data_IF_512531612854
#
_entry.id   IF_512531612854
#
_cell.length_a   1.000
_cell.length_b   1.000
_cell.length_c   1.000
_cell.angle_alpha   90.00
_cell.angle_beta   90.00
_cell.angle_gamma   90.00
#
_symmetry.space_group_name_H-M   'P 1'
#
loop_
_entity.id
_entity.type
_entity.pdbx_description
1 polymer ?
#
# COMPACT_ATOMS: atom_id res chain seq x y z
N UNK A 1 9.32 -13.25 5.94
CA UNK A 1 8.55 -13.05 6.94
C UNK A 1 7.36 -12.61 6.53
N UNK A 2 6.25 -11.73 7.00
CA UNK A 2 4.95 -11.53 6.36
C UNK A 2 5.06 -9.83 6.80
N UNK A 3 4.59 -9.41 6.00
CA UNK A 3 4.42 -7.78 5.89
C UNK A 3 3.25 -6.75 5.19
N UNK A 4 2.91 -6.06 5.48
CA UNK A 4 1.29 -5.21 4.68
C UNK A 4 1.94 -3.33 5.04
N UNK A 5 2.52 -3.37 4.17
CA UNK A 5 2.89 -1.87 3.82
C UNK A 5 2.08 -0.61 3.37
N UNK A 6 1.91 0.69 4.60
CA UNK A 6 1.58 1.77 3.85
C UNK A 6 3.11 2.81 4.46
N UNK A 7 3.68 3.50 2.84
CA UNK A 7 5.08 3.88 2.60
C UNK A 7 4.54 5.00 1.87
N UNK A 8 5.00 6.55 2.52
CA UNK A 8 4.87 7.78 1.88
C UNK A 8 5.92 8.57 1.52
N UNK A 9 6.21 8.31 0.39
CA UNK A 9 7.46 8.66 -0.80
C UNK A 9 7.20 10.23 -0.78
N UNK A 10 8.00 10.91 -0.18
CA UNK A 10 8.51 12.16 0.10
C UNK A 10 8.68 13.03 -1.17
N UNK A 11 8.65 14.08 -1.61
CA UNK A 11 8.53 15.05 -3.20
C UNK A 11 9.63 15.99 -3.22
N UNK A 12 9.46 16.80 -3.73
CA UNK A 12 10.04 18.12 -4.11
C UNK A 12 8.75 19.03 -3.64
N UNK A 13 9.67 20.50 -3.00
CA UNK A 13 7.86 21.24 -2.50
C UNK A 13 7.22 21.86 -3.67
N UNK A 14 5.88 21.44 -3.64
CA UNK A 14 4.65 21.14 -4.74
C UNK A 14 4.69 20.63 -5.60
N UNK A 15 5.79 19.24 -5.56
CA UNK A 15 5.11 18.03 -6.21
C UNK A 15 4.17 16.97 -5.19
N UNK A 16 3.79 16.40 -5.93
CA UNK A 16 2.66 15.40 -5.00
C UNK A 16 3.80 14.14 -4.52
N UNK A 17 2.66 14.13 -2.77
CA UNK A 17 3.91 12.91 -2.69
C UNK A 17 2.81 11.57 -3.30
N UNK A 18 3.67 10.09 -2.82
CA UNK A 18 3.02 8.66 -3.72
C UNK A 18 3.27 8.48 -2.11
N UNK A 19 1.96 7.50 -2.06
CA UNK A 19 1.63 6.59 -1.57
C UNK A 19 1.79 5.23 -2.13
N UNK A 20 2.95 4.84 -1.01
CA UNK A 20 3.59 3.28 -2.20
C UNK A 20 2.49 2.27 -0.49
N UNK A 21 2.16 1.02 -1.60
CA UNK A 21 1.55 0.18 -0.69
C UNK A 21 2.25 -1.29 -1.51
N UNK A 22 2.84 -2.37 -0.35
CA UNK A 22 3.56 -3.41 -0.61
C UNK A 22 2.84 -4.55 0.64
N UNK A 23 3.03 -5.88 -0.12
CA UNK A 23 2.39 -7.19 0.65
C UNK A 23 3.51 -7.92 0.65
N UNK A 24 4.25 -8.53 1.19
CA UNK A 24 5.07 -9.43 2.09
C UNK A 24 4.50 -10.91 2.50
N UNK A 25 4.61 -12.09 1.88
CA UNK A 25 4.17 -13.67 2.37
C UNK A 25 5.32 -13.77 2.14
N UNK A 26 5.60 -14.88 3.27
CA UNK A 26 7.14 -16.29 3.33
C UNK A 26 8.07 -15.21 2.82
N UNK A 27 8.35 -14.24 2.95
CA UNK A 27 9.23 -13.07 2.61
C UNK A 27 9.46 -13.08 1.03
N UNK A 28 8.55 -13.34 0.50
CA UNK A 28 8.10 -12.52 -1.29
C UNK A 28 7.43 -11.77 -1.19
N UNK A 29 8.26 -10.08 -1.70
CA UNK A 29 7.59 -9.00 -1.85
C UNK A 29 7.38 -8.77 -3.33
N UNK A 30 7.43 -7.67 -3.53
CA UNK A 30 7.73 -7.35 -5.26
C UNK A 30 6.36 -7.05 -5.47
N UNK A 31 5.17 -6.29 -4.74
CA UNK A 31 4.16 -6.44 -4.98
C UNK A 31 3.58 -4.92 -4.97
N UNK A 32 4.24 -4.22 -5.29
CA UNK A 32 4.26 -2.69 -5.12
C UNK A 32 2.74 -1.87 -5.79
N UNK A 33 1.69 -1.45 -5.01
CA UNK A 33 1.40 -0.68 -5.86
C UNK A 33 1.25 1.03 -5.58
N UNK A 34 1.38 2.34 -6.39
CA UNK A 34 1.60 3.44 -5.89
C UNK A 34 0.59 4.41 -6.48
N UNK A 35 0.19 5.09 -5.85
CA UNK A 35 -0.83 6.72 -6.14
C UNK A 35 -0.63 7.40 -5.52
N UNK A 36 -0.72 8.72 -6.28
CA UNK A 36 -1.52 9.82 -6.31
C UNK A 36 -2.80 9.55 -5.24
N UNK A 37 -2.35 11.17 -4.16
CA UNK A 37 -3.54 10.94 -3.10
C UNK A 37 -4.68 12.20 -3.87
N UNK A 38 -5.93 12.40 -3.70
CA UNK A 38 -7.37 13.65 -4.09
C UNK A 38 -7.30 14.71 -3.24
N UNK A 39 -6.34 14.80 -2.34
CA UNK A 39 -5.77 15.92 -1.41
C UNK A 39 -3.90 15.83 -1.18
N UNK A 40 -3.87 17.13 -0.82
CA UNK A 40 -2.14 17.34 -0.08
C UNK A 40 -2.58 16.44 1.33
N UNK A 41 -1.75 15.79 1.50
CA UNK A 41 -1.48 14.88 3.07
C UNK A 41 -0.84 15.43 4.09
N UNK A 42 -0.34 16.85 3.52
CA UNK A 42 0.25 17.90 4.12
C UNK A 42 -0.34 18.62 5.05
N UNK A 43 -1.42 18.85 4.64
CA UNK A 43 -2.01 20.02 5.08
C UNK A 43 -3.36 19.72 6.58
N UNK A 44 -3.67 18.71 6.06
CA UNK A 44 -4.28 17.47 7.15
C UNK A 44 -4.31 16.47 7.69
N UNK A 45 -4.45 16.03 8.31
CA UNK A 45 -4.64 14.59 9.12
C UNK A 45 -6.01 13.67 8.06
N UNK A 46 -5.39 12.85 7.89
CA UNK A 46 -6.10 12.07 6.85
C UNK A 46 -5.95 10.24 7.85
N UNK A 47 -7.18 9.38 7.64
CA UNK A 47 -7.30 7.98 7.95
C UNK A 47 -6.42 6.85 7.30
N UNK A 48 -5.43 6.36 7.65
CA UNK A 48 -5.19 5.20 6.85
C UNK A 48 -5.24 3.81 7.49
N UNK A 49 -6.07 3.12 6.97
CA UNK A 49 -6.77 1.94 7.74
C UNK A 49 -6.30 0.29 6.86
N UNK A 50 -6.02 -0.46 7.43
CA UNK A 50 -5.62 -1.92 6.99
C UNK A 50 -6.46 -2.90 7.74
N UNK A 51 -7.60 -3.20 6.90
CA UNK A 51 -8.11 -4.71 7.41
C UNK A 51 -7.34 -5.78 6.68
N UNK A 52 -7.20 -7.06 7.73
CA UNK A 52 -6.49 -7.89 7.29
C UNK A 52 -7.61 -8.67 7.91
N UNK A 53 -7.84 -9.71 7.68
CA UNK A 53 -8.52 -11.10 7.53
C UNK A 53 -8.39 -11.92 7.06
N UNK A 54 -9.19 -13.81 7.54
CA UNK A 54 -8.78 -14.97 6.34
C UNK A 54 -9.12 -14.88 4.31
N UNK A 55 -9.85 -14.15 4.42
CA UNK A 55 -10.46 -13.70 3.23
C UNK A 55 -9.42 -13.04 2.05
N UNK A 56 -8.96 -11.52 2.67
CA UNK A 56 -8.34 -10.07 2.12
C UNK A 56 -7.74 -9.51 3.42
N UNK A 57 -6.49 -8.82 2.94
CA UNK A 57 -6.09 -7.16 3.12
C UNK A 57 -6.65 -6.25 2.07
N UNK A 58 -7.34 -5.10 2.60
CA UNK A 58 -8.05 -4.23 2.43
C UNK A 58 -7.68 -3.14 2.86
N UNK A 59 -6.49 -2.13 1.56
CA UNK A 59 -6.02 -0.66 1.69
C UNK A 59 -6.95 0.34 1.96
N UNK A 60 -7.28 1.67 3.11
CA UNK A 60 -8.16 2.22 2.78
C UNK A 60 -7.33 3.94 3.36
N UNK A 61 -7.89 4.22 2.35
CA UNK A 61 -7.71 5.77 2.87
C UNK A 61 -9.20 6.71 3.07
N UNK A 62 -9.15 7.60 4.23
CA UNK A 62 -10.67 7.75 4.61
C UNK A 62 -11.76 6.44 4.16
N UNK A 63 -11.29 5.98 4.55
CA UNK A 63 -12.41 4.71 4.10
C UNK A 63 -12.93 4.36 2.82
N UNK A 64 -12.16 5.34 1.97
CA UNK A 64 -11.93 4.60 0.84
C UNK A 64 -11.09 3.27 0.32
N UNK A 65 -11.60 2.48 0.21
CA UNK A 65 -10.84 1.14 -0.30
C UNK A 65 -9.84 1.27 -1.46
N UNK A 66 -8.14 1.19 -1.68
CA UNK A 66 -7.27 1.87 -3.02
C UNK A 66 -6.67 0.49 -3.28
N UNK A 67 -6.94 -0.76 -2.61
CA UNK A 67 -6.39 -1.67 -2.53
C UNK A 67 -6.75 -3.29 -1.99
N UNK A 68 -7.16 -4.09 -3.10
CA UNK A 68 -7.47 -5.23 -1.72
C UNK A 68 -6.25 -6.48 -2.65
N UNK A 69 -5.97 -6.97 -1.43
CA UNK A 69 -5.50 -8.66 -1.57
C UNK A 69 -5.65 -9.68 -1.27
N UNK A 70 -6.52 -10.22 -1.99
CA UNK A 70 -7.32 -11.63 -2.00
C UNK A 70 -6.12 -13.00 -1.55
N UNK A 71 -6.87 -13.65 -0.48
CA UNK A 71 -6.30 -14.54 -0.32
C UNK A 71 -6.31 -15.15 -1.37
N UNK A 72 -5.48 -16.31 -2.32
CA UNK A 72 -5.68 -17.08 -3.56
C UNK A 72 -4.34 -18.34 -2.90
N UNK A 73 -4.71 -18.72 -1.86
CA UNK A 73 -3.46 -19.80 -1.32
C UNK A 73 -4.22 -20.90 -2.07
N UNK A 74 -5.19 -21.17 -2.51
CA UNK A 74 -6.25 -22.31 -3.40
C UNK A 74 -5.07 -22.23 -4.85
N UNK A 75 -4.84 -21.26 -5.04
CA UNK A 75 -4.26 -20.95 -6.69
C UNK A 75 -2.75 -20.73 -6.44
N UNK A 76 -1.98 -21.25 -5.60
CA UNK A 76 -0.56 -21.19 -4.96
C UNK A 76 0.24 -19.63 -4.50
N UNK A 77 -0.72 -18.75 -4.19
CA UNK A 77 -0.58 -17.30 -4.10
C UNK A 77 -0.25 -17.53 -2.23
N UNK A 78 1.20 -17.26 -1.62
CA UNK A 78 1.27 -17.28 -0.03
C UNK A 78 0.19 -15.99 0.39
N UNK A 79 -0.59 -15.74 1.67
CA UNK A 79 -1.03 -15.29 2.24
C UNK A 79 -0.64 -14.99 3.56
N UNK A 80 -0.64 -13.63 4.01
CA UNK A 80 -0.40 -13.93 5.24
C UNK A 80 -1.17 -14.16 6.34
N UNK A 81 -1.53 -15.07 6.67
CA UNK A 81 -2.42 -16.02 7.69
C UNK A 81 -1.90 -16.51 8.85
N UNK A 82 -0.52 -17.13 9.06
CA UNK A 82 -0.50 -18.41 10.29
C UNK A 82 1.10 -17.39 11.00
N UNK A 83 1.41 -15.79 10.41
CA UNK A 83 2.14 -15.41 11.13
C UNK A 83 1.52 -14.00 12.39
N UNK A 84 1.84 -14.05 13.54
CA UNK A 84 1.22 -12.85 14.00
C UNK A 84 1.99 -11.88 13.85
N UNK A 85 1.39 -10.51 13.09
CA UNK A 85 2.27 -9.10 12.88
C UNK A 85 2.52 -8.21 13.78
N UNK A 86 2.92 -7.32 13.92
CA UNK A 86 3.39 -6.09 14.54
C UNK A 86 2.95 -4.70 13.98
N UNK A 87 2.36 -3.84 14.79
CA UNK A 87 2.50 -2.39 14.03
C UNK A 87 3.53 -1.57 14.11
N UNK A 88 3.99 -0.91 12.77
CA UNK A 88 5.42 -0.20 13.18
C UNK A 88 5.25 0.85 12.55
N UNK A 89 5.45 1.98 12.92
CA UNK A 89 5.48 2.94 12.64
C UNK A 89 7.09 3.87 11.95
N UNK A 90 7.56 4.22 11.01
CA UNK A 90 8.79 5.33 11.18
C UNK A 90 9.08 6.33 10.64
N UNK A 91 9.76 7.47 10.54
CA UNK A 91 10.63 8.15 9.44
C UNK A 91 12.17 7.75 9.67
N UNK A 92 12.49 7.51 7.74
CA UNK A 92 13.77 7.36 7.50
C UNK A 92 14.27 7.93 6.27
N UNK A 93 15.65 7.84 6.19
CA UNK A 93 16.46 8.14 4.83
C UNK A 93 16.04 6.93 3.60
N UNK A 94 15.40 7.19 2.54
CA UNK A 94 15.26 6.07 1.56
C UNK A 94 16.07 6.62 0.29
N UNK A 95 16.41 7.40 0.29
CA UNK A 95 17.24 8.42 -1.14
C UNK A 95 17.68 7.68 -1.82
N UNK A 96 17.88 6.48 -2.46
CA UNK A 96 18.06 5.51 -3.05
C UNK A 96 16.80 5.09 -4.24
N UNK A 97 15.76 5.34 -3.15
CA UNK A 97 14.64 4.99 -4.55
C UNK A 97 13.47 5.82 -4.50
N UNK A 98 13.08 6.14 -3.26
CA UNK A 98 11.82 6.71 -2.94
C UNK A 98 11.57 8.33 -3.67
N UNK A 99 12.25 9.24 -3.77
CA UNK A 99 11.95 9.84 -4.54
C UNK A 99 12.64 10.06 -5.91
N UNK A 100 11.54 9.87 -7.29
CA UNK A 100 11.10 9.85 -8.62
C UNK A 100 12.44 8.40 -9.05
N UNK A 101 12.14 7.77 -8.27
CA UNK A 101 13.29 6.11 -8.45
C UNK A 101 14.77 6.57 -7.90
N UNK A 102 14.73 7.26 -7.11
CA UNK A 102 16.34 7.81 -6.13
C UNK A 102 17.12 9.13 -6.92
N UNK A 103 16.48 9.70 -7.84
CA UNK A 103 17.12 10.67 -8.79
C UNK A 103 17.22 12.21 -7.84
N UNK A 104 16.02 12.26 -7.24
CA UNK A 104 15.89 13.20 -6.08
C UNK A 104 16.67 12.50 -4.84
N UNK A 105 17.66 13.32 -3.89
CA UNK A 105 18.58 13.04 -2.73
C UNK A 105 17.66 13.96 -1.84
N UNK A 106 17.80 13.35 -0.57
CA UNK A 106 17.08 14.36 0.95
C UNK A 106 18.41 15.28 0.93
N UNK A 107 17.59 16.71 1.10
CA UNK A 107 18.03 17.69 1.08
C UNK A 107 18.26 18.13 2.51
N UNK A 108 19.10 17.77 3.34
CA UNK A 108 19.25 17.93 4.82
C UNK A 108 19.04 19.08 5.63
N UNK A 109 19.37 20.36 4.88
CA UNK A 109 19.25 22.04 5.52
C UNK A 109 18.32 22.18 5.51
N UNK A 110 16.86 21.22 4.95
CA UNK A 110 15.74 21.29 5.48
C UNK A 110 14.87 20.78 6.70
N UNK A 111 16.31 19.89 7.40
CA UNK A 111 15.93 19.14 8.22
C UNK A 111 15.12 20.31 9.28
N UNK A 112 14.14 19.82 10.33
CA UNK A 112 14.12 18.41 10.59
C UNK A 112 12.27 17.96 9.66
N UNK A 113 12.50 17.13 9.33
CA UNK A 113 11.47 16.29 8.65
C UNK A 113 10.70 15.45 9.89
N UNK A 114 9.08 16.31 9.55
CA UNK A 114 8.44 15.96 10.53
C UNK A 114 6.98 15.27 10.07
N UNK A 115 6.74 13.77 10.41
CA UNK A 115 5.33 13.22 10.18
C UNK A 115 4.67 13.36 11.56
N UNK A 116 3.16 13.38 11.53
CA UNK A 116 2.35 13.39 12.69
C UNK A 116 1.74 12.57 12.64
N UNK A 117 1.45 11.67 13.85
CA UNK A 117 0.73 11.13 13.85
C UNK A 117 -1.10 10.97 14.84
N UNK A 118 -1.94 10.78 14.88
CA UNK A 118 -2.98 10.62 15.83
C UNK A 118 -3.82 9.45 15.51
N UNK A 119 -4.88 9.52 16.91
CA UNK A 119 -5.93 8.41 16.33
C UNK A 119 -5.92 6.74 16.20
N UNK A 120 -4.80 6.59 17.35
CA UNK A 120 -4.31 4.98 17.09
C UNK A 120 -5.33 4.04 17.25
N UNK A 121 -6.35 3.17 16.41
CA UNK A 121 -6.81 2.21 16.62
C UNK A 121 -6.81 0.97 16.26
N UNK A 122 -6.55 -0.38 17.14
CA UNK A 122 -5.75 -1.22 16.58
C UNK A 122 -7.06 -2.64 17.12
N UNK A 123 -8.39 -2.82 16.54
CA UNK A 123 -9.38 -3.86 16.22
C UNK A 123 -9.23 -5.13 16.07
N UNK A 124 -9.21 -5.85 16.86
CA UNK A 124 -9.36 -7.58 16.66
C UNK A 124 -10.87 -7.94 16.66
N UNK A 125 -11.10 -8.51 15.42
CA UNK A 125 -12.43 -9.03 15.36
C UNK A 125 -12.41 -10.23 14.62
N UNK A 126 -13.25 -11.16 15.57
CA UNK A 126 -13.59 -12.35 15.20
C UNK A 126 -14.38 -12.61 13.49
N UNK A 127 -14.98 -11.28 13.34
CA UNK A 127 -15.77 -11.45 12.13
C UNK A 127 -15.18 -12.12 11.11
N UNK A 128 -16.48 -13.03 10.40
CA UNK A 128 -15.98 -13.53 9.11
C UNK A 128 -15.42 -12.76 8.10
N UNK A 129 -14.47 -13.64 7.71
CA UNK A 129 -13.52 -13.29 6.46
C UNK A 129 -14.48 -12.76 5.09
N UNK A 130 -14.79 -11.16 5.10
CA UNK A 130 -15.36 -10.84 4.40
C UNK A 130 -14.75 -10.02 3.19
N UNK A 131 -14.66 -10.18 1.48
CA UNK A 131 -14.09 -9.26 1.06
C UNK A 131 -15.17 -7.68 0.29
N UNK A 132 -14.40 -6.82 -0.12
CA UNK A 132 -15.16 -6.13 -0.63
C UNK A 132 -16.35 -6.71 -1.48
N UNK A 133 -17.55 -5.91 -1.40
CA UNK A 133 -18.66 -6.16 -2.12
C UNK A 133 -17.97 -5.70 -3.53
N UNK A 134 -19.33 -5.18 -4.67
CA UNK A 134 -19.86 -4.64 -6.06
C UNK A 134 -19.16 -2.98 -5.84
N UNK A 135 -19.75 -2.41 -4.75
CA UNK A 135 -19.61 -0.67 -4.37
C UNK A 135 -17.86 -0.77 -3.96
N UNK A 136 -17.48 -1.53 -3.52
CA UNK A 136 -15.92 -1.68 -2.48
C UNK A 136 -15.27 -1.65 -4.10
N UNK A 137 -15.19 -2.46 -4.85
CA UNK A 137 -14.29 -2.80 -6.13
C UNK A 137 -14.58 -1.83 -6.79
N UNK A 138 -15.81 -1.46 -7.02
CA UNK A 138 -16.29 0.21 -7.91
C UNK A 138 -14.93 1.17 -7.43
N UNK A 139 -15.57 1.61 -6.08
CA UNK A 139 -14.23 2.31 -5.49
C UNK A 139 -13.09 2.18 -5.77
N UNK A 140 -12.37 0.73 -5.35
CA UNK A 140 -10.70 0.69 -6.30
C UNK A 140 -10.51 0.83 -7.46
N UNK A 141 -11.62 0.54 -8.26
CA UNK A 141 -11.26 0.76 -9.64
C UNK A 141 -11.34 2.43 -10.05
N UNK A 142 -12.01 2.86 -9.49
CA UNK A 142 -11.92 4.45 -9.87
C UNK A 142 -10.96 5.59 -9.21
N UNK A 143 -10.11 4.44 -7.63
CA UNK A 143 -9.28 5.18 -7.20
C UNK A 143 -7.53 4.70 -8.91
N UNK A 144 -7.78 3.54 -8.72
CA UNK A 144 -6.69 2.96 -10.00
C UNK A 144 -7.24 3.58 -11.22
N UNK A 145 -7.63 4.04 -11.79
CA UNK A 145 -8.28 4.61 -13.02
C UNK A 145 -7.71 6.48 -12.56
N UNK A 146 -8.15 6.81 -11.81
CA UNK A 146 -7.77 8.14 -11.41
C UNK A 146 -6.55 8.99 -10.71
N UNK A 147 -5.93 7.64 -10.35
CA UNK A 147 -4.74 8.11 -9.60
C UNK A 147 -3.71 7.39 -9.06
N UNK A 148 -3.56 5.90 -9.60
CA UNK A 148 -2.08 4.87 -9.75
C UNK A 148 -1.62 4.98 -10.90
N UNK A 149 -0.27 4.83 -10.11
CA UNK A 149 1.03 5.42 -10.75
C UNK A 149 1.73 4.53 -11.21
N UNK A 150 1.88 3.38 -10.45
CA UNK A 150 2.25 2.39 -10.82
C UNK A 150 1.75 0.80 -10.41
N UNK A 151 1.66 -0.05 -11.07
CA UNK A 151 1.06 -1.34 -10.13
C UNK A 151 1.70 -2.68 -10.97
N UNK A 152 2.78 -3.55 -10.12
CA UNK A 152 3.36 -4.45 -10.57
C UNK A 152 2.57 -5.52 -11.16
N UNK A 153 1.35 -5.47 -11.20
CA UNK A 153 0.48 -6.24 -11.92
C UNK A 153 0.36 -5.98 -13.06
N UNK A 154 0.70 -4.82 -13.74
CA UNK A 154 0.97 -4.58 -15.39
C UNK A 154 2.40 -3.89 -15.73
N UNK A 155 3.64 -4.22 -14.73
CA UNK A 155 4.64 -4.11 -15.01
C UNK A 155 5.12 -5.68 -15.95
N UNK A 156 5.34 -5.42 -17.35
CA UNK A 156 5.80 -6.48 -18.05
C UNK A 156 7.11 -6.78 -18.34
N UNK A 157 8.00 -5.54 -18.01
CA UNK A 157 9.42 -5.63 -17.70
C UNK A 157 10.13 -6.30 -16.40
N UNK A 158 9.34 -5.81 -15.83
CA UNK A 158 9.87 -6.01 -13.93
C UNK A 158 9.62 -8.08 -14.40
N UNK A 159 8.63 -8.40 -14.76
CA UNK A 159 8.15 -9.89 -14.67
C UNK A 159 7.90 -10.74 -16.49
N UNK A 160 9.57 -10.32 -16.78
CA UNK A 160 9.24 -11.03 -18.18
C UNK A 160 8.96 -12.10 -18.10
N UNK A 161 9.10 -13.32 -17.39
CA UNK A 161 8.79 -14.66 -17.52
C UNK A 161 6.75 -14.92 -17.06
N UNK A 162 5.74 -13.95 -16.59
CA UNK A 162 4.38 -14.12 -16.60
C UNK A 162 4.50 -13.38 -15.68
N UNK A 163 3.07 -12.39 -15.64
CA UNK A 163 2.94 -11.65 -14.47
C UNK A 163 2.75 -12.78 -12.74
N UNK A 164 2.72 -12.14 -11.83
CA UNK A 164 2.00 -12.41 -10.63
C UNK A 164 0.62 -13.29 -10.87
N UNK A 165 0.16 -14.86 -10.07
CA UNK A 165 -0.87 -15.16 -10.89
C UNK A 165 -2.00 -14.51 -10.21
N UNK A 166 -1.51 -13.81 -8.64
CA UNK A 166 -3.10 -12.86 -8.10
C UNK A 166 -3.31 -11.48 -9.27
N UNK A 167 -2.55 -11.44 -9.70
CA UNK A 167 -2.66 -10.46 -10.96
C UNK A 167 -3.92 -10.74 -12.42
N UNK A 168 -3.98 -12.30 -12.69
CA UNK A 168 -4.89 -12.52 -13.55
C UNK A 168 -6.42 -12.66 -13.07
N UNK A 169 -6.60 -12.35 -11.65
CA UNK A 169 -8.08 -12.46 -10.82
C UNK A 169 -8.22 -11.39 -9.82
N UNK A 170 -7.49 -10.35 -10.09
CA UNK A 170 -8.28 -9.40 -9.24
C UNK A 170 -9.07 -8.36 -10.08
#
# INVERSE_FOLDING_TARGET
HDEIDFEFLGNLSGDPYTLHTNVFSQGKGNREQQFHLWFDPTKDFHTYSVQWNPASIIFSVDGTPIREFKNLETKGVPFPKNQPLRIYSSLWNAEDWATRGGLVKTDWSKAPFTASYRNFNALTSSSTGQSLDATGLAKIHWVQKNYMIYNYCTDIRRFPQGLPPECSIA
#
